data_IF_135030810610
#
_entry.id   IF_135030810610
#
_cell.length_a   1.000
_cell.length_b   1.000
_cell.length_c   1.000
_cell.angle_alpha   90.00
_cell.angle_beta   90.00
_cell.angle_gamma   90.00
#
_symmetry.space_group_name_H-M   'P 1'
#
loop_
_entity.id
_entity.type
_entity.pdbx_description
1 polymer ?
#
# COMPACT_ATOMS: atom_id res chain seq x y z
N UNK A 1 5.99 -0.90 -10.97
CA UNK A 1 6.24 0.00 -9.51
C UNK A 1 6.60 1.04 -10.93
N UNK A 2 6.17 1.94 -10.25
CA UNK A 2 6.56 3.90 -10.74
C UNK A 2 8.08 3.80 -10.44
N UNK A 3 8.81 3.41 -11.39
CA UNK A 3 10.52 4.25 -10.74
C UNK A 3 10.46 5.53 -11.40
N UNK A 4 10.78 6.37 -10.96
CA UNK A 4 10.92 7.74 -11.54
C UNK A 4 12.25 7.92 -12.36
N UNK A 5 11.50 8.02 -13.47
CA UNK A 5 12.73 8.63 -14.31
C UNK A 5 14.49 8.50 -14.05
N UNK A 6 14.40 9.53 -13.03
CA UNK A 6 16.01 9.39 -12.35
C UNK A 6 16.69 8.81 -11.69
N UNK A 7 16.14 7.50 -11.42
CA UNK A 7 16.67 6.21 -10.63
C UNK A 7 16.76 7.01 -9.11
N UNK A 8 16.04 7.40 -8.44
CA UNK A 8 16.10 7.72 -6.99
C UNK A 8 15.17 6.73 -6.43
N UNK A 9 15.82 6.08 -5.52
CA UNK A 9 14.77 5.20 -4.82
C UNK A 9 13.20 6.03 -3.87
N UNK A 10 12.09 5.94 -4.11
CA UNK A 10 10.93 6.30 -3.18
C UNK A 10 11.73 6.76 -1.66
N UNK A 11 12.22 5.34 -1.31
CA UNK A 11 12.52 5.50 0.37
C UNK A 11 13.84 6.52 0.49
N UNK A 12 14.46 7.13 -0.55
CA UNK A 12 15.14 8.77 -0.20
C UNK A 12 14.62 9.57 -0.63
N UNK A 13 13.75 9.85 -1.38
CA UNK A 13 12.65 10.85 -1.11
C UNK A 13 12.26 10.95 0.22
N UNK A 14 11.59 10.12 0.73
CA UNK A 14 10.71 9.94 2.27
C UNK A 14 11.81 10.41 3.28
N UNK A 15 12.80 9.81 3.10
CA UNK A 15 13.84 10.52 4.02
C UNK A 15 14.32 12.19 4.09
N UNK A 16 14.24 12.38 2.50
CA UNK A 16 14.26 14.11 2.65
C UNK A 16 13.60 15.18 3.19
N UNK A 17 12.24 14.25 3.11
CA UNK A 17 11.13 14.97 3.75
C UNK A 17 11.12 14.71 5.08
N UNK A 18 11.19 13.87 5.98
CA UNK A 18 11.50 13.78 7.20
C UNK A 18 12.89 14.90 7.84
N UNK A 19 13.94 14.69 7.01
CA UNK A 19 15.09 15.66 7.35
C UNK A 19 14.32 17.29 7.23
N UNK A 20 13.71 17.50 6.18
CA UNK A 20 12.86 19.28 5.98
C UNK A 20 11.97 18.85 7.16
N UNK A 21 10.99 18.24 7.33
CA UNK A 21 10.34 18.23 8.36
C UNK A 21 10.76 18.67 9.92
N UNK A 22 12.21 17.55 10.21
CA UNK A 22 12.98 17.84 11.41
C UNK A 22 13.61 19.50 11.06
N UNK A 23 14.01 20.42 10.04
CA UNK A 23 14.50 21.45 10.18
C UNK A 23 13.51 22.44 10.68
N UNK A 24 12.19 22.18 9.79
CA UNK A 24 10.98 23.04 10.11
C UNK A 24 10.74 23.15 11.96
N UNK A 25 10.68 22.09 12.11
CA UNK A 25 10.77 21.79 13.81
C UNK A 25 11.56 22.64 14.57
N UNK A 26 12.97 22.78 14.14
CA UNK A 26 13.86 23.51 14.56
C UNK A 26 13.53 24.97 14.53
N UNK A 27 13.45 25.20 13.31
CA UNK A 27 13.29 26.51 12.86
C UNK A 27 11.44 27.51 13.39
N UNK A 28 10.86 26.82 14.47
CA UNK A 28 9.40 26.91 14.62
C UNK A 28 8.78 27.23 13.55
N UNK A 29 8.60 26.85 12.61
CA UNK A 29 7.74 26.90 11.23
C UNK A 29 7.01 25.76 10.96
N UNK A 30 5.64 26.13 11.90
CA UNK A 30 4.28 25.29 11.62
C UNK A 30 3.85 24.97 10.49
N UNK A 31 3.93 25.60 9.48
CA UNK A 31 3.40 25.83 8.55
C UNK A 31 3.88 24.85 7.51
N UNK A 32 5.20 24.80 7.13
CA UNK A 32 6.03 24.21 6.51
C UNK A 32 5.77 22.37 6.90
N UNK A 33 6.09 22.58 8.36
CA UNK A 33 6.42 21.10 9.12
C UNK A 33 4.84 20.68 8.82
N UNK A 34 3.55 21.16 8.79
CA UNK A 34 2.43 20.76 8.24
C UNK A 34 2.37 20.89 6.86
N UNK A 35 2.90 20.90 5.84
CA UNK A 35 2.63 20.86 4.45
C UNK A 35 3.58 19.62 4.30
N UNK A 36 4.81 19.50 4.49
CA UNK A 36 5.55 18.38 4.75
C UNK A 36 4.87 16.98 5.12
N UNK A 37 4.06 17.34 6.18
CA UNK A 37 3.67 16.14 6.93
C UNK A 37 2.38 15.77 6.17
N UNK A 38 1.70 16.96 5.00
CA UNK A 38 0.48 16.59 4.35
C UNK A 38 0.75 15.74 2.66
N UNK A 39 2.64 16.00 2.30
CA UNK A 39 2.72 15.47 1.19
C UNK A 39 3.57 14.29 1.83
N UNK A 40 3.56 14.16 3.26
CA UNK A 40 3.83 12.14 3.49
C UNK A 40 2.92 11.58 3.51
N UNK A 41 1.77 12.01 3.53
CA UNK A 41 0.62 10.94 3.75
C UNK A 41 0.07 10.59 2.48
N UNK A 42 0.12 11.72 1.64
CA UNK A 42 0.10 11.59 0.00
C UNK A 42 0.72 10.45 -0.29
N UNK A 43 1.81 10.73 -0.39
CA UNK A 43 3.39 9.79 -1.01
C UNK A 43 2.82 8.07 -0.20
N UNK A 44 2.39 7.93 0.91
CA UNK A 44 1.83 7.18 1.71
C UNK A 44 0.96 6.32 1.13
N UNK A 45 -0.36 7.20 0.99
CA UNK A 45 -1.69 6.30 0.13
C UNK A 45 -1.45 6.14 -0.67
N UNK A 46 -0.33 7.02 -1.48
CA UNK A 46 0.20 6.42 -3.43
C UNK A 46 0.98 4.85 -3.32
N UNK A 47 1.72 4.86 -2.03
CA UNK A 47 2.57 3.70 -2.15
C UNK A 47 1.23 2.23 -1.64
N UNK A 48 0.71 2.48 -0.57
CA UNK A 48 -0.04 1.68 0.07
C UNK A 48 -1.49 1.32 -1.11
N UNK A 49 -1.78 1.66 -1.40
CA UNK A 49 -3.22 1.72 -2.89
C UNK A 49 -2.54 0.87 -4.21
N UNK A 50 -1.36 1.25 -4.55
CA UNK A 50 -0.64 0.00 -5.57
C UNK A 50 -0.73 -1.39 -4.84
N UNK A 51 -0.23 -1.20 -3.51
CA UNK A 51 -0.13 -3.01 -3.39
C UNK A 51 -1.52 -3.77 -3.08
N UNK A 52 -2.41 -2.89 -2.69
CA UNK A 52 -3.61 -3.59 -2.28
C UNK A 52 -4.38 -3.64 -3.98
N UNK A 53 -4.47 -2.59 -4.86
CA UNK A 53 -4.91 -3.25 -6.06
C UNK A 53 -4.02 -4.64 -6.75
N UNK A 54 -2.35 -4.45 -6.30
CA UNK A 54 -2.00 -5.38 -6.95
C UNK A 54 -2.11 -6.78 -7.20
N UNK A 55 -2.33 -6.54 -5.07
CA UNK A 55 -2.84 -8.11 -4.51
C UNK A 55 -3.99 -8.41 -4.93
N UNK A 56 -5.10 -7.77 -5.07
CA UNK A 56 -6.29 -8.38 -5.66
C UNK A 56 -6.25 -8.71 -7.17
N UNK A 57 -5.22 -7.78 -8.21
CA UNK A 57 -5.50 -7.97 -9.29
C UNK A 57 -4.44 -9.24 -9.87
N UNK A 58 -3.56 -9.94 -8.93
CA UNK A 58 -3.48 -10.82 -9.12
C UNK A 58 -3.83 -12.12 -8.52
N UNK A 59 -4.37 -11.88 -7.47
CA UNK A 59 -5.42 -13.07 -7.19
C UNK A 59 -6.66 -13.35 -8.37
N UNK A 60 -7.14 -12.58 -9.03
CA UNK A 60 -7.78 -12.49 -10.06
C UNK A 60 -7.07 -13.52 -11.47
N UNK A 61 -5.82 -13.13 -11.23
CA UNK A 61 -5.03 -13.77 -12.62
C UNK A 61 -4.75 -15.27 -11.87
N UNK A 62 -4.87 -15.21 -10.64
CA UNK A 62 -4.73 -16.55 -10.02
C UNK A 62 -2.99 -16.85 -9.39
N UNK A 63 -2.66 -15.59 -9.54
CA UNK A 63 -1.13 -15.57 -9.25
C UNK A 63 -1.09 -15.37 -8.07
N UNK A 64 -0.78 -16.72 -6.93
CA UNK A 64 -1.48 -16.79 -5.67
C UNK A 64 -0.43 -16.24 -5.21
N UNK A 65 1.31 -16.34 -5.42
CA UNK A 65 2.47 -16.32 -4.63
C UNK A 65 2.83 -14.81 -4.62
N UNK A 66 2.90 -14.09 -5.89
CA UNK A 66 2.94 -12.71 -5.98
C UNK A 66 1.75 -12.14 -5.58
N UNK A 67 0.37 -12.12 -5.91
CA UNK A 67 -0.85 -11.88 -4.93
C UNK A 67 -0.58 -11.86 -2.99
N UNK A 68 0.21 -12.83 -2.53
CA UNK A 68 0.24 -12.61 -0.99
C UNK A 68 1.72 -12.11 -0.87
N UNK A 69 2.41 -11.77 -1.74
CA UNK A 69 3.67 -10.61 -1.22
C UNK A 69 3.38 -9.24 -1.54
N UNK A 70 2.60 -8.51 -2.49
CA UNK A 70 1.56 -7.53 -2.22
C UNK A 70 0.80 -7.20 -0.82
N UNK A 71 0.28 -8.45 -0.74
CA UNK A 71 -0.77 -7.93 0.57
C UNK A 71 -0.03 -8.03 2.00
N UNK A 72 1.11 -8.70 1.73
CA UNK A 72 2.16 -8.61 2.97
C UNK A 72 3.09 -7.20 3.11
N UNK A 73 3.06 -6.45 1.73
CA UNK A 73 3.25 -5.17 1.78
C UNK A 73 2.44 -4.18 2.16
N UNK A 74 1.32 -4.54 1.35
CA UNK A 74 0.19 -3.73 1.92
C UNK A 74 -0.25 -2.98 3.59
N UNK A 75 -0.39 -4.84 4.23
CA UNK A 75 -0.04 -5.57 5.88
C UNK A 75 0.95 -4.36 6.67
N UNK A 76 2.32 -4.09 5.98
CA UNK A 76 3.33 -3.53 6.67
C UNK A 76 3.11 -2.67 6.88
N UNK A 77 2.28 -1.62 5.44
CA UNK A 77 2.71 -0.30 5.26
C UNK A 77 1.70 0.29 6.14
N UNK A 78 0.60 -0.36 6.25
CA UNK A 78 -0.81 -0.09 6.83
C UNK A 78 -0.85 0.21 8.71
N UNK A 79 -0.85 1.43 9.04
CA UNK A 79 -0.34 1.87 10.43
C UNK A 79 -1.58 0.96 11.11
N UNK A 80 -1.76 0.48 12.50
CA UNK A 80 -2.59 0.21 13.21
C UNK A 80 -3.94 0.71 13.42
N UNK A 81 -3.42 2.27 13.78
CA UNK A 81 -4.38 3.14 14.68
C UNK A 81 -5.35 3.62 12.92
N UNK A 82 -4.83 3.45 11.52
CA UNK A 82 -5.53 4.03 10.42
C UNK A 82 -6.92 3.63 10.37
N UNK A 83 -7.64 4.96 9.96
CA UNK A 83 -9.24 4.58 9.89
C UNK A 83 -10.09 3.68 9.14
N UNK A 84 -9.68 3.62 8.32
CA UNK A 84 -10.01 2.45 7.59
C UNK A 84 -9.15 1.14 7.03
N UNK A 85 -8.49 0.83 8.48
CA UNK A 85 -7.52 -0.31 8.60
C UNK A 85 -8.47 -1.97 8.65
N UNK A 86 -9.47 -2.02 9.49
CA UNK A 86 -10.50 -2.75 8.86
C UNK A 86 -10.98 -2.86 7.37
N UNK A 87 -11.84 -1.57 7.13
CA UNK A 87 -12.11 -2.40 5.71
C UNK A 87 -10.80 -2.38 4.61
N UNK A 88 -9.91 -2.27 4.80
CA UNK A 88 -8.86 -3.25 3.61
C UNK A 88 -8.41 -4.09 3.73
N UNK A 89 -8.18 -4.40 5.17
CA UNK A 89 -8.15 -6.28 5.32
C UNK A 89 -9.26 -7.01 5.11
N UNK A 90 -10.53 -6.24 5.54
CA UNK A 90 -12.02 -6.87 5.28
C UNK A 90 -11.62 -7.16 3.65
N UNK A 91 -11.89 -6.23 2.82
CA UNK A 91 -11.36 -6.12 1.24
C UNK A 91 -10.41 -7.40 0.93
N UNK A 92 -9.26 -7.17 1.41
CA UNK A 92 -8.18 -8.32 0.96
C UNK A 92 -8.64 -9.94 1.56
N UNK A 93 -9.48 -9.65 2.07
CA UNK A 93 -10.00 -10.61 3.22
C UNK A 93 -10.72 -11.52 1.99
N UNK A 94 -11.79 -10.65 1.94
CA UNK A 94 -13.28 -11.12 0.94
C UNK A 94 -12.74 -11.46 -0.44
N UNK A 95 -11.27 -10.95 -0.76
CA UNK A 95 -10.61 -11.22 -2.43
C UNK A 95 -10.15 -12.21 -2.51
N UNK A 96 -9.77 -12.87 -1.45
CA UNK A 96 -9.16 -14.51 -1.07
C UNK A 96 -10.23 -14.88 -1.15
N UNK A 97 -10.97 -14.92 -0.17
CA UNK A 97 -12.34 -16.08 -0.11
C UNK A 97 -13.03 -16.06 -1.32
N UNK A 98 -13.38 -15.38 -2.14
CA UNK A 98 -14.34 -15.10 -3.69
C UNK A 98 -13.37 -16.07 -4.59
N UNK A 99 -11.85 -15.57 -4.70
CA UNK A 99 -11.12 -16.67 -5.44
C UNK A 99 -10.38 -18.07 -5.12
N UNK A 100 -11.05 -18.57 -4.05
CA UNK A 100 -11.11 -19.72 -3.11
C UNK A 100 -12.36 -20.46 -3.87
N UNK A 101 -13.42 -19.67 -3.69
CA UNK A 101 -14.74 -20.63 -4.00
C UNK A 101 -14.97 -20.50 -5.61
N UNK A 102 -14.92 -19.98 -6.42
CA UNK A 102 -14.35 -19.58 -7.46
C UNK A 102 -13.58 -20.87 -8.63
N UNK A 103 -12.41 -21.40 -8.09
CA UNK A 103 -11.49 -22.20 -8.09
C UNK A 103 -12.60 -23.59 -7.92
N UNK A 104 -13.19 -23.47 -6.44
CA UNK A 104 -13.67 -24.85 -6.02
C UNK A 104 -14.86 -25.44 -6.90
N UNK A 105 -15.92 -24.25 -7.18
CA UNK A 105 -16.83 -23.92 -8.38
C UNK A 105 -16.52 -24.89 -9.89
N UNK A 106 -15.40 -23.95 -10.03
CA UNK A 106 -14.66 -24.55 -11.52
C UNK A 106 -13.93 -26.20 -11.27
N UNK A 107 -14.03 -26.40 -10.26
CA UNK A 107 -13.45 -27.73 -10.27
C UNK A 107 -14.35 -28.66 -10.36
N UNK A 108 -15.51 -28.27 -9.94
CA UNK A 108 -16.83 -29.33 -9.17
C UNK A 108 -17.60 -29.38 -11.20
N UNK A 109 -17.25 -28.07 -11.70
CA UNK A 109 -17.89 -27.86 -13.09
C UNK A 109 -16.83 -28.81 -14.17
N UNK A 110 -15.96 -29.20 -13.86
CA UNK A 110 -15.42 -29.89 -14.99
C UNK A 110 -15.01 -31.55 -14.29
N UNK A 111 -15.73 -32.18 -13.48
CA UNK A 111 -16.03 -33.31 -13.60
C UNK A 111 -16.99 -33.95 -13.41
#
# INVERSE_FOLDING_TARGET
>A
MAYSEDGRSMSDVMKRIESAMNRCKKEKNASDARDFKLLLAQIRVMEEKPYLCQGIIYTLMRKREEAEKKFEQFKKLVPKNHPYREYFIDNMFATKFFSDKVDTEKAWSRS
#
